data_IF_727405373199
#
_entry.id   IF_727405373199
#
_cell.length_a   1.000
_cell.length_b   1.000
_cell.length_c   1.000
_cell.angle_alpha   90.00
_cell.angle_beta   90.00
_cell.angle_gamma   90.00
#
_symmetry.space_group_name_H-M   'P 1'
#
loop_
_entity.id
_entity.type
_entity.pdbx_description
1 polymer ?
#
# COMPACT_ATOMS: atom_id res chain seq x y z
N UNK A 1 -3.84 -27.89 15.83
CA UNK A 1 -4.82 -26.04 15.83
C UNK A 1 -4.66 -25.60 14.62
N UNK A 2 -5.75 -25.88 14.05
CA UNK A 2 -6.31 -24.92 12.74
C UNK A 2 -6.16 -23.46 13.24
N UNK A 3 -5.22 -22.87 12.48
CA UNK A 3 -5.19 -21.08 12.77
C UNK A 3 -6.13 -20.44 12.03
N UNK A 4 -6.93 -20.01 13.08
CA UNK A 4 -7.87 -19.87 12.47
C UNK A 4 -8.55 -18.26 12.80
N UNK A 5 -6.70 -17.82 13.07
CA UNK A 5 -6.72 -16.05 12.81
C UNK A 5 -7.62 -15.27 11.81
N UNK A 6 -8.11 -14.54 11.80
CA UNK A 6 -8.56 -13.32 10.22
C UNK A 6 -7.46 -13.45 9.59
N UNK A 7 -7.13 -12.96 8.50
CA UNK A 7 -6.72 -12.48 7.63
C UNK A 7 -6.99 -10.66 7.18
N UNK A 8 -6.19 -10.34 6.81
CA UNK A 8 -6.58 -8.49 6.65
C UNK A 8 -5.84 -8.54 5.17
N UNK A 9 -6.66 -7.72 4.30
CA UNK A 9 -6.55 -7.41 3.04
C UNK A 9 -5.85 -6.01 3.00
N UNK A 10 -5.10 -5.42 2.13
CA UNK A 10 -4.73 -4.22 2.15
C UNK A 10 -5.25 -4.26 0.41
N UNK A 11 -5.72 -3.53 0.10
CA UNK A 11 -6.11 -3.97 -1.54
C UNK A 11 -5.70 -2.12 -1.92
N UNK A 12 -4.89 -1.99 -2.67
CA UNK A 12 -4.45 -0.93 -3.55
C UNK A 12 -4.62 -0.69 -5.28
N UNK A 13 -5.33 0.20 -5.41
CA UNK A 13 -5.80 0.64 -6.95
C UNK A 13 -5.69 2.11 -7.24
N UNK A 14 -6.16 2.53 -8.12
CA UNK A 14 -5.99 4.02 -9.03
C UNK A 14 -6.77 4.39 -8.01
N UNK A 15 -8.19 3.82 -7.26
CA UNK A 15 -9.25 4.84 -6.63
C UNK A 15 -8.52 5.18 -5.11
N UNK A 16 -7.47 3.99 -4.53
CA UNK A 16 -7.13 4.34 -3.42
C UNK A 16 -6.94 3.06 -2.67
N UNK A 17 -6.64 3.28 -1.27
CA UNK A 17 -6.22 2.31 -0.35
C UNK A 17 -7.92 1.68 0.32
N UNK A 18 -7.56 0.39 0.43
CA UNK A 18 -9.07 -0.03 1.02
C UNK A 18 -8.61 -1.39 2.13
N UNK A 19 -9.34 -1.58 3.36
CA UNK A 19 -8.75 -2.90 4.30
C UNK A 19 -9.88 -3.79 4.40
N UNK A 20 -9.67 -4.52 4.08
CA UNK A 20 -11.01 -6.10 4.07
C UNK A 20 -10.31 -6.91 5.28
N UNK A 21 -11.35 -7.49 6.33
CA UNK A 21 -11.34 -8.54 6.85
C UNK A 21 -11.76 -9.92 5.92
N UNK A 22 -10.67 -11.26 6.10
CA UNK A 22 -11.62 -12.36 5.67
C UNK A 22 -11.43 -13.17 7.06
N UNK A 23 -12.28 -14.06 7.04
CA UNK A 23 -12.73 -15.01 8.49
C UNK A 23 -12.31 -16.19 7.78
N UNK A 24 -11.83 -17.16 8.56
CA UNK A 24 -11.43 -18.41 8.32
C UNK A 24 -12.65 -18.93 7.42
N UNK A 25 -13.23 -19.95 6.90
CA UNK A 25 -14.06 -20.38 6.17
C UNK A 25 -14.20 -19.76 5.05
N UNK A 26 -14.25 -18.35 4.71
CA UNK A 26 -14.54 -17.68 3.61
C UNK A 26 -14.06 -17.84 2.55
N UNK A 27 -14.91 -17.53 1.46
CA UNK A 27 -14.21 -18.20 0.25
C UNK A 27 -12.81 -16.52 0.06
N UNK A 28 -11.59 -17.46 -0.88
CA UNK A 28 -11.12 -16.73 -0.83
C UNK A 28 -9.25 -16.57 0.42
N UNK A 29 -10.08 -17.20 2.11
CA UNK A 29 -9.14 -17.54 2.88
C UNK A 29 -7.60 -17.93 2.47
N UNK A 30 -8.38 -19.33 1.62
CA UNK A 30 -7.35 -20.22 1.67
C UNK A 30 -6.08 -19.78 0.67
N UNK A 31 -6.42 -18.43 -0.14
CA UNK A 31 -5.76 -17.98 -1.45
C UNK A 31 -4.68 -17.17 -0.51
N UNK A 32 -5.64 -16.38 -0.02
CA UNK A 32 -4.77 -15.13 0.88
C UNK A 32 -3.50 -15.83 1.88
N UNK A 33 -3.94 -16.90 2.42
CA UNK A 33 -3.49 -17.32 3.49
C UNK A 33 -1.92 -18.02 2.79
N UNK A 34 -1.82 -18.19 1.70
CA UNK A 34 -0.74 -18.97 0.81
C UNK A 34 0.44 -17.96 1.21
N UNK A 35 -0.01 -16.61 0.80
CA UNK A 35 1.06 -15.32 0.81
C UNK A 35 0.73 -14.20 1.55
N UNK A 36 0.34 -14.85 3.30
CA UNK A 36 0.26 -13.89 4.27
C UNK A 36 1.38 -13.87 4.94
N UNK A 37 1.26 -11.98 4.87
CA UNK A 37 2.64 -11.17 5.80
C UNK A 37 2.57 -11.35 7.50
N UNK A 38 3.15 -12.53 7.67
CA UNK A 38 3.24 -12.20 9.20
C UNK A 38 3.84 -11.57 10.25
N UNK A 39 4.68 -10.76 9.64
CA UNK A 39 5.71 -9.83 10.41
C UNK A 39 5.51 -8.52 9.34
N UNK A 40 5.92 -7.93 10.44
CA UNK A 40 5.79 -6.24 10.32
C UNK A 40 7.18 -5.82 9.46
N UNK A 41 8.30 -6.58 10.02
CA UNK A 41 9.58 -6.27 8.99
C UNK A 41 9.03 -7.17 7.50
N UNK A 42 8.71 -7.91 7.31
CA UNK A 42 8.95 -8.48 5.65
C UNK A 42 7.29 -7.55 5.17
N UNK A 43 6.49 -7.09 5.88
CA UNK A 43 5.67 -5.79 5.12
C UNK A 43 6.43 -4.65 4.93
N UNK A 44 7.48 -3.66 5.74
CA UNK A 44 8.02 -2.81 5.55
C UNK A 44 9.22 -3.52 3.82
N UNK A 45 10.04 -4.17 4.39
CA UNK A 45 10.42 -4.67 3.21
C UNK A 45 10.11 -5.05 1.90
N UNK A 46 8.48 -5.56 1.79
CA UNK A 46 7.63 -5.80 0.93
C UNK A 46 7.37 -4.05 0.30
N UNK A 47 6.96 -2.94 1.07
CA UNK A 47 6.86 -1.59 0.43
C UNK A 47 8.46 -1.17 0.01
N UNK A 48 9.27 -1.41 0.21
CA UNK A 48 10.54 -0.74 0.39
C UNK A 48 10.71 -1.66 -1.05
N UNK A 49 10.39 -2.56 -1.80
CA UNK A 49 10.67 -3.41 -2.95
C UNK A 49 10.04 -3.19 -3.92
N UNK A 50 8.76 -2.18 -3.17
CA UNK A 50 7.84 -2.33 -4.40
C UNK A 50 8.06 -0.61 -4.65
N UNK A 51 8.63 -0.28 -3.71
CA UNK A 51 9.06 1.67 -4.04
C UNK A 51 10.37 1.83 -4.74
N UNK A 52 11.08 0.58 -4.67
CA UNK A 52 12.59 0.65 -5.45
C UNK A 52 12.30 -0.06 -6.88
N UNK A 53 11.69 -0.78 -7.07
CA UNK A 53 10.82 -1.50 -8.61
C UNK A 53 10.04 -0.17 -9.41
N UNK A 54 9.67 0.71 -8.51
CA UNK A 54 8.83 1.84 -9.50
C UNK A 54 7.54 1.31 -10.38
N UNK A 55 7.15 -0.25 -9.61
CA UNK A 55 6.16 -0.52 -10.04
C UNK A 55 5.19 -0.09 -8.33
N UNK A 56 4.26 0.45 -9.37
CA UNK A 56 3.03 1.14 -8.10
C UNK A 56 2.61 0.32 -7.43
N UNK A 57 2.14 0.57 -6.35
CA UNK A 57 1.71 -0.13 -4.96
C UNK A 57 0.39 -1.05 -5.48
N UNK A 58 -0.23 -1.23 -6.65
CA UNK A 58 -1.69 -1.45 -7.51
C UNK A 58 -1.23 -3.21 -6.59
N UNK A 59 -2.34 -3.78 -6.37
CA UNK A 59 -2.55 -5.21 -6.01
C UNK A 59 -3.25 -5.41 -4.48
N UNK A 60 -3.35 -6.63 -4.30
CA UNK A 60 -4.07 -6.96 -2.73
C UNK A 60 -2.61 -7.78 -2.09
N UNK A 61 -2.61 -7.05 -0.88
CA UNK A 61 -1.45 -7.53 -0.10
C UNK A 61 -2.12 -8.38 0.85
N UNK A 62 -1.70 -9.44 1.78
CA UNK A 62 -2.80 -9.99 2.59
C UNK A 62 -2.00 -10.49 4.07
N UNK A 63 -2.29 -9.51 5.43
CA UNK A 63 -1.83 -9.58 6.87
C UNK A 63 -2.53 -10.60 7.63
N UNK A 64 -1.54 -11.29 8.40
CA UNK A 64 -1.90 -11.80 9.60
C UNK A 64 -2.33 -10.45 10.99
N UNK A 65 -1.85 -9.70 11.02
CA UNK A 65 -2.15 -8.68 12.00
C UNK A 65 -2.75 -7.82 11.23
N UNK A 66 -3.59 -6.69 12.00
CA UNK A 66 -5.01 -5.68 11.78
C UNK A 66 -3.82 -4.45 11.73
N UNK A 67 -2.75 -4.60 12.85
CA UNK A 67 -1.81 -2.85 13.32
C UNK A 67 -0.57 -3.09 12.10
N UNK A 68 -0.34 -4.36 11.58
CA UNK A 68 0.74 -4.87 10.20
C UNK A 68 0.14 -4.19 8.74
N UNK A 69 -1.60 -4.34 9.09
CA UNK A 69 -1.81 -4.51 7.43
C UNK A 69 -2.20 -2.31 7.35
N UNK A 70 -2.58 -2.23 8.85
CA UNK A 70 -2.71 -0.42 8.65
C UNK A 70 -1.90 0.01 7.85
N UNK A 71 -0.32 -0.31 8.88
CA UNK A 71 0.66 0.38 8.90
C UNK A 71 0.90 0.73 7.21
N UNK A 72 0.65 -0.81 6.77
CA UNK A 72 1.37 -0.95 4.74
C UNK A 72 0.05 -0.33 4.56
N UNK A 73 -1.49 0.03 4.64
CA UNK A 73 -2.02 1.24 4.18
C UNK A 73 -1.57 2.40 4.34
N UNK A 74 -1.30 2.70 5.40
CA UNK A 74 -0.48 4.18 5.30
C UNK A 74 0.49 4.48 4.92
N UNK A 75 1.35 3.02 4.70
CA UNK A 75 2.42 3.64 3.59
C UNK A 75 1.91 4.03 2.68
N UNK A 76 1.75 3.32 1.74
CA UNK A 76 0.64 3.45 0.31
C UNK A 76 -0.29 4.60 0.08
N UNK A 77 -0.87 4.88 0.60
CA UNK A 77 -1.68 6.23 1.17
C UNK A 77 -0.36 7.14 0.84
N UNK A 78 0.58 7.43 2.06
CA UNK A 78 1.64 8.33 1.60
C UNK A 78 2.30 8.28 0.33
N UNK A 79 2.77 7.29 -0.06
CA UNK A 79 3.65 6.84 -1.32
C UNK A 79 2.44 7.39 -2.25
N UNK A 80 0.87 7.29 -2.58
CA UNK A 80 0.32 8.01 -3.40
C UNK A 80 0.13 9.37 -3.78
N UNK A 81 0.14 10.16 -2.05
CA UNK A 81 0.12 11.54 -1.89
C UNK A 81 1.74 12.44 -2.97
N UNK A 82 2.77 11.50 -2.16
CA UNK A 82 3.57 12.40 -2.66
C UNK A 82 3.73 11.84 -4.01
N UNK A 83 3.54 10.88 -4.80
CA UNK A 83 3.54 10.99 -5.94
C UNK A 83 2.41 11.69 -7.05
N UNK A 84 1.41 12.50 -6.28
CA UNK A 84 0.63 13.35 -6.80
C UNK A 84 1.51 14.85 -6.03
N UNK A 85 1.94 15.20 -5.28
CA UNK A 85 2.67 16.16 -4.73
C UNK A 85 3.84 16.20 -6.31
N UNK A 86 4.76 15.16 -6.76
CA UNK A 86 5.72 15.19 -8.06
C UNK A 86 4.71 15.91 -9.05
N UNK A 87 3.72 15.09 -9.23
CA UNK A 87 3.09 15.80 -10.62
C UNK A 87 2.52 16.65 -10.51
N UNK A 88 2.29 17.60 -9.40
CA UNK A 88 1.91 18.83 -9.47
C UNK A 88 3.34 20.19 -9.51
N UNK A 89 4.43 19.75 -8.50
CA UNK A 89 5.56 20.13 -9.17
C UNK A 89 5.77 20.10 -10.64
N UNK A 90 5.74 19.05 -11.03
CA UNK A 90 6.08 19.00 -12.81
C UNK A 90 5.22 20.25 -13.23
N UNK A 91 4.19 19.83 -12.88
CA UNK A 91 3.41 20.24 -14.18
C UNK A 91 3.25 22.01 -13.43
N UNK A 92 3.71 22.66 -12.69
CA UNK A 92 3.95 24.25 -12.05
C UNK A 92 5.21 24.11 -12.77
N UNK A 93 6.37 23.45 -13.14
CA UNK A 93 7.80 24.11 -13.47
C UNK A 93 7.54 23.79 -15.11
N UNK A 94 6.92 23.33 -15.76
CA UNK A 94 6.07 23.17 -16.94
C UNK A 94 5.90 24.21 -17.50
N UNK A 95 4.70 24.75 -16.87
CA UNK A 95 3.69 25.99 -16.75
C UNK A 95 4.33 27.38 -16.73
N UNK A 96 5.48 27.21 -16.24
CA UNK A 96 6.40 28.37 -16.30
C UNK A 96 5.97 29.10 -14.94
N UNK A 97 5.12 28.05 -13.79
CA UNK A 97 4.25 29.30 -12.56
C UNK A 97 5.28 29.01 -11.58
N UNK A 98 6.09 28.13 -11.64
CA UNK A 98 6.91 28.16 -10.73
C UNK A 98 7.55 29.86 -10.29
N UNK A 99 7.29 30.17 -9.44
CA UNK A 99 7.44 32.13 -9.14
C UNK A 99 8.74 31.75 -9.41
N UNK A 100 9.37 32.89 -10.86
CA UNK A 100 10.38 33.43 -10.43
C UNK A 100 10.46 33.90 -9.26
N UNK A 101 11.60 33.33 -8.26
CA UNK A 101 11.91 34.31 -7.42
C UNK A 101 13.14 35.12 -8.13
N UNK A 102 12.19 36.92 -8.60
CA UNK A 102 12.52 37.81 -8.89
C UNK A 102 13.07 38.53 -7.72
N UNK A 103 14.30 38.27 -7.83
CA UNK A 103 14.99 39.35 -6.47
C UNK A 103 15.21 38.64 -5.09
#
# INVERSE_FOLDING_TARGET
MTDTAPIFNVIIDAKGVALKKIDPGRPGYRKAGKGVILRQRDAIERYQNLKAAGEGFNGTFSFRFLDTAKTFAMLGLRAMEHGIQDNLDQVQAYDGTAKSSGR
#
